data_IF_401965349910
#
_entry.id   IF_401965349910
#
_cell.length_a   1.000
_cell.length_b   1.000
_cell.length_c   1.000
_cell.angle_alpha   90.00
_cell.angle_beta   90.00
_cell.angle_gamma   90.00
#
_symmetry.space_group_name_H-M   'P 1'
#
loop_
_entity.id
_entity.type
_entity.pdbx_description
1 polymer ?
#
# COMPACT_ATOMS: atom_id res chain seq x y z
N UNK A 1 -20.87 -13.99 2.02
CA UNK A 1 -19.90 -14.82 2.20
C UNK A 1 -20.23 -15.97 1.07
N UNK A 2 -18.91 -16.09 0.58
CA UNK A 2 -18.69 -17.11 -0.58
C UNK A 2 -18.83 -18.12 -0.54
N UNK A 3 -19.13 -19.29 -0.97
CA UNK A 3 -18.98 -20.85 -1.04
C UNK A 3 -18.88 -20.94 -2.68
N UNK A 4 -17.43 -22.01 -2.87
CA UNK A 4 -17.11 -22.41 -4.27
C UNK A 4 -16.25 -23.69 -3.91
N UNK A 5 -17.65 -25.21 -4.62
CA UNK A 5 -16.61 -26.11 -4.55
C UNK A 5 -17.37 -26.61 -3.22
N UNK A 6 -18.21 -26.28 -2.98
CA UNK A 6 -18.35 -26.98 -1.35
C UNK A 6 -18.17 -26.58 -0.42
N UNK A 7 -16.92 -25.51 -0.39
CA UNK A 7 -16.83 -25.00 1.05
C UNK A 7 -16.47 -23.35 0.73
N UNK A 8 -15.85 -22.63 1.74
CA UNK A 8 -15.72 -21.27 2.09
C UNK A 8 -14.67 -21.25 1.04
N UNK A 9 -14.41 -19.63 0.32
CA UNK A 9 -13.39 -19.35 -0.83
C UNK A 9 -12.48 -19.48 0.33
N UNK A 10 -12.28 -19.10 1.14
CA UNK A 10 -11.47 -18.45 2.24
C UNK A 10 -10.68 -20.08 2.71
N UNK A 11 -10.73 -20.84 2.69
CA UNK A 11 -10.64 -22.20 2.47
C UNK A 11 -9.65 -22.31 1.40
N UNK A 12 -9.72 -22.22 0.41
CA UNK A 12 -8.87 -22.32 -0.69
C UNK A 12 -7.01 -21.58 -0.26
N UNK A 13 -5.93 -22.37 -0.73
CA UNK A 13 -4.60 -21.98 -0.62
C UNK A 13 -4.20 -20.46 -0.95
N UNK A 14 -4.61 -20.29 -2.44
CA UNK A 14 -4.04 -19.15 -3.00
C UNK A 14 -5.22 -18.01 -2.71
N UNK A 15 -6.36 -18.13 -1.74
CA UNK A 15 -7.17 -17.18 -1.22
C UNK A 15 -6.28 -16.51 0.05
N UNK A 16 -6.25 -17.72 0.77
CA UNK A 16 -5.23 -17.74 2.35
C UNK A 16 -3.92 -16.96 1.80
N UNK A 17 -3.05 -16.87 0.75
CA UNK A 17 -2.16 -16.52 0.32
C UNK A 17 -1.78 -14.96 0.09
N UNK A 18 -2.91 -14.20 -0.74
CA UNK A 18 -3.36 -12.99 -0.96
C UNK A 18 -4.02 -12.27 0.39
N UNK A 19 -4.57 -12.94 1.43
CA UNK A 19 -5.06 -12.34 3.18
C UNK A 19 -3.68 -12.16 3.64
N UNK A 20 -2.81 -12.94 3.46
CA UNK A 20 -1.67 -12.99 4.65
C UNK A 20 -0.49 -12.08 3.54
N UNK A 21 -0.72 -11.95 2.14
CA UNK A 21 0.37 -10.86 1.74
C UNK A 21 -0.35 -9.55 2.38
N UNK A 22 -1.44 -9.20 1.38
CA UNK A 22 -2.31 -7.79 2.32
C UNK A 22 -2.08 -7.77 3.80
N UNK A 23 -2.33 -8.68 4.76
CA UNK A 23 -2.06 -8.52 5.58
C UNK A 23 -0.38 -7.98 6.29
N UNK A 24 0.17 -8.81 5.48
CA UNK A 24 1.67 -8.01 5.75
C UNK A 24 2.26 -6.42 5.39
N UNK A 25 1.41 -6.39 4.16
CA UNK A 25 1.39 -4.95 3.60
C UNK A 25 0.90 -4.21 4.55
N UNK A 26 -0.24 -4.12 5.17
CA UNK A 26 -0.94 -3.46 5.95
C UNK A 26 -0.04 -3.14 7.56
N UNK A 27 0.14 -4.24 7.78
CA UNK A 27 1.25 -4.45 9.32
C UNK A 27 2.57 -3.61 9.09
N UNK A 28 3.58 -3.70 8.06
CA UNK A 28 4.19 -3.27 7.57
C UNK A 28 4.52 -1.53 7.30
N UNK A 29 3.53 -1.35 6.66
CA UNK A 29 3.05 -0.07 6.62
C UNK A 29 2.78 0.43 8.04
N UNK A 30 1.50 0.31 9.02
CA UNK A 30 1.40 1.14 10.28
C UNK A 30 2.93 0.81 10.87
N UNK A 31 3.65 -0.49 10.75
CA UNK A 31 5.22 0.10 11.26
C UNK A 31 6.01 1.00 11.05
N UNK A 32 5.74 1.24 10.16
CA UNK A 32 6.66 2.01 9.00
C UNK A 32 6.34 3.83 9.67
N UNK A 33 4.85 4.05 9.35
CA UNK A 33 3.82 5.19 10.02
C UNK A 33 4.78 5.32 11.28
N UNK A 34 4.55 4.56 12.37
CA UNK A 34 4.37 4.57 13.61
C UNK A 34 5.80 4.99 13.83
N UNK A 35 7.08 4.50 13.29
CA UNK A 35 8.74 4.87 13.56
C UNK A 35 7.99 6.43 13.07
N UNK A 36 7.93 6.53 11.74
CA UNK A 36 8.16 7.82 11.60
C UNK A 36 7.07 9.01 12.32
N UNK A 37 6.16 8.63 12.98
CA UNK A 37 5.69 9.44 14.12
C UNK A 37 6.08 9.73 15.54
N UNK A 38 7.21 8.50 15.45
CA UNK A 38 7.99 8.61 17.00
C UNK A 38 8.89 9.46 16.75
N UNK A 39 9.10 9.61 15.73
CA UNK A 39 10.37 10.00 15.02
C UNK A 39 10.00 11.72 14.95
N UNK A 40 9.12 12.29 14.53
CA UNK A 40 8.23 13.56 14.50
C UNK A 40 8.87 13.84 15.96
N UNK A 41 7.84 13.18 16.73
CA UNK A 41 7.74 13.73 18.31
C UNK A 41 9.03 13.76 19.38
N UNK A 42 9.65 13.28 18.58
CA UNK A 42 11.38 13.35 19.09
C UNK A 42 12.32 14.37 18.53
N UNK A 43 11.32 15.02 17.72
CA UNK A 43 12.28 16.13 16.53
C UNK A 43 13.27 15.87 16.05
N UNK A 44 13.13 14.56 15.47
CA UNK A 44 14.73 14.01 14.78
C UNK A 44 13.75 13.13 13.09
N UNK A 45 12.81 13.47 13.03
CA UNK A 45 12.05 13.39 12.06
C UNK A 45 12.72 14.37 10.49
N UNK A 46 12.74 13.72 9.57
CA UNK A 46 13.19 14.60 8.17
C UNK A 46 12.46 14.21 7.35
N UNK A 47 12.67 14.94 6.10
CA UNK A 47 11.82 14.93 4.50
C UNK A 47 12.31 13.57 4.25
N UNK A 48 13.20 13.15 4.53
CA UNK A 48 13.18 11.82 4.03
C UNK A 48 12.61 10.46 4.40
N UNK A 49 12.48 10.95 5.38
CA UNK A 49 11.32 9.72 6.40
C UNK A 49 9.88 10.00 6.12
N UNK A 50 9.57 11.45 5.81
CA UNK A 50 8.05 11.16 5.12
C UNK A 50 8.12 11.02 3.78
N UNK A 51 9.28 10.88 2.72
CA UNK A 51 9.43 10.71 1.52
C UNK A 51 9.07 9.22 1.58
N UNK A 52 10.20 8.65 2.62
CA UNK A 52 9.87 7.20 2.33
C UNK A 52 8.73 5.75 2.71
N UNK A 53 8.19 6.78 4.00
CA UNK A 53 6.74 6.11 4.60
C UNK A 53 5.73 6.81 3.59
N UNK A 54 5.07 7.52 2.45
CA UNK A 54 4.62 8.04 1.21
C UNK A 54 5.17 6.45 0.59
N UNK A 55 6.32 6.87 -0.16
CA UNK A 55 6.85 5.61 -1.35
C UNK A 55 5.97 4.56 -1.00
N UNK A 56 6.46 4.18 0.32
CA UNK A 56 6.33 2.58 0.58
C UNK A 56 4.81 2.28 0.84
N UNK A 57 4.08 3.30 1.68
CA UNK A 57 2.71 2.87 2.06
C UNK A 57 1.85 2.76 0.87
N UNK A 58 1.50 4.08 -0.29
CA UNK A 58 0.90 3.49 -1.25
C UNK A 58 1.62 2.69 -2.38
N UNK A 59 2.54 2.36 -2.19
CA UNK A 59 3.03 1.51 -3.13
C UNK A 59 2.50 -0.42 -2.56
N UNK A 60 2.35 -0.24 -1.40
CA UNK A 60 2.15 -1.50 -0.81
C UNK A 60 0.45 -1.42 -0.76
N UNK A 61 -0.15 -0.08 -0.82
CA UNK A 61 -1.89 -0.42 -0.59
C UNK A 61 -2.30 -0.29 -1.82
N UNK A 62 -2.14 0.27 -2.84
CA UNK A 62 -1.84 -0.03 -4.43
C UNK A 62 -1.98 -1.22 -4.92
N UNK A 63 -0.75 -2.04 -4.13
CA UNK A 63 -0.81 -4.08 -4.43
C UNK A 63 -1.87 -4.42 -3.74
N UNK A 64 -2.02 -3.93 -2.15
CA UNK A 64 -2.93 -4.65 -1.68
C UNK A 64 -4.94 -4.45 -2.13
N UNK A 65 -4.77 -3.42 -2.39
CA UNK A 65 -6.17 -3.15 -2.93
C UNK A 65 -6.60 -3.99 -4.47
N UNK A 66 -5.31 -3.89 -5.07
CA UNK A 66 -5.45 -4.97 -6.49
C UNK A 66 -5.67 -6.53 -6.22
N UNK A 67 -5.14 -7.03 -5.20
CA UNK A 67 -5.30 -8.58 -4.40
C UNK A 67 -6.89 -8.43 -3.98
N UNK A 68 -7.11 -7.42 -3.07
CA UNK A 68 -8.59 -7.48 -2.57
C UNK A 68 -9.85 -7.66 -3.82
N UNK A 69 -9.70 -6.75 -5.10
CA UNK A 69 -10.32 -6.64 -6.34
C UNK A 69 -10.10 -7.79 -6.64
N UNK A 70 -9.16 -8.88 -7.00
CA UNK A 70 -8.88 -9.85 -7.51
C UNK A 70 -9.75 -10.72 -6.74
N UNK A 71 -9.46 -11.06 -5.21
CA UNK A 71 -10.39 -12.09 -4.30
C UNK A 71 -11.99 -12.01 -4.58
N UNK A 72 -12.20 -10.88 -4.70
CA UNK A 72 -14.25 -10.51 -5.10
C UNK A 72 -14.34 -11.57 -6.72
N UNK A 73 -13.66 -11.33 -7.40
CA UNK A 73 -13.61 -11.77 -9.01
C UNK A 73 -15.02 -11.35 -9.62
N UNK A 74 -15.60 -11.27 -10.17
CA UNK A 74 -16.95 -10.47 -11.27
C UNK A 74 -17.32 -9.68 -10.58
N UNK A 75 -17.85 -9.94 -8.71
CA UNK A 75 -18.00 -8.91 -7.43
C UNK A 75 -17.25 -7.68 -7.48
N UNK A 76 -15.71 -8.49 -7.64
CA UNK A 76 -14.48 -7.01 -7.59
C UNK A 76 -14.30 -5.59 -8.15
N UNK A 77 -15.50 -5.71 -9.53
CA UNK A 77 -15.89 -5.02 -10.55
C UNK A 77 -16.82 -3.91 -10.31
N UNK A 78 -17.83 -4.72 -9.19
CA UNK A 78 -19.42 -3.92 -9.17
C UNK A 78 -18.85 -2.84 -8.15
N UNK A 79 -19.90 -1.86 -8.01
CA UNK A 79 -19.75 -0.86 -7.00
C UNK A 79 -19.97 -1.34 -5.66
N UNK A 80 -21.12 -2.55 -5.44
CA UNK A 80 -21.86 -3.14 -4.76
C UNK A 80 -21.19 -3.38 -3.39
N UNK A 81 -19.94 -3.64 -3.35
CA UNK A 81 -18.74 -4.14 -2.74
C UNK A 81 -17.45 -3.69 -2.82
N UNK A 82 -17.62 -2.00 -2.85
CA UNK A 82 -16.74 -1.18 -2.91
C UNK A 82 -15.23 -1.04 -2.95
N UNK A 83 -14.54 -2.57 -3.08
CA UNK A 83 -13.42 -2.68 -3.13
C UNK A 83 -13.06 -2.10 -4.50
N UNK A 84 -13.61 -2.15 -5.26
CA UNK A 84 -12.98 -1.19 -6.84
C UNK A 84 -12.79 0.49 -6.83
N UNK A 85 -13.93 0.55 -5.71
CA UNK A 85 -13.85 1.99 -5.28
C UNK A 85 -12.70 2.21 -4.57
N UNK A 86 -11.89 1.32 -3.69
CA UNK A 86 -10.84 1.70 -2.81
C UNK A 86 -9.81 1.28 -4.10
N UNK A 87 -9.82 0.37 -5.05
CA UNK A 87 -9.16 0.55 -5.96
C UNK A 87 -8.81 1.28 -6.78
N UNK A 88 -9.43 2.16 -7.01
CA UNK A 88 -9.19 3.23 -8.16
C UNK A 88 -8.83 4.35 -7.28
N UNK A 89 -9.42 4.55 -6.20
CA UNK A 89 -8.89 5.88 -5.33
C UNK A 89 -7.56 5.73 -4.63
N UNK A 90 -6.99 4.24 -4.64
CA UNK A 90 -5.92 4.49 -4.40
C UNK A 90 -5.15 4.35 -5.63
N UNK A 91 -4.96 4.89 -6.84
CA UNK A 91 -4.31 5.66 -8.11
C UNK A 91 -4.15 6.92 -7.57
N UNK A 92 -5.15 7.65 -7.13
CA UNK A 92 -5.31 8.54 -6.87
C UNK A 92 -4.11 9.52 -5.78
N UNK A 93 -4.14 8.41 -4.66
CA UNK A 93 -3.26 8.43 -3.64
C UNK A 93 -1.61 8.17 -3.82
N UNK A 94 -1.81 7.27 -4.49
CA UNK A 94 -0.04 7.13 -5.47
C UNK A 94 0.40 8.44 -5.90
N UNK A 95 -0.65 8.72 -6.67
CA UNK A 95 -0.11 9.93 -7.50
C UNK A 95 0.02 10.96 -7.10
N UNK A 96 -1.09 11.75 -6.55
CA UNK A 96 -0.74 13.33 -5.70
C UNK A 96 0.08 13.34 -4.78
N UNK A 97 0.32 14.71 -4.27
CA UNK A 97 1.72 15.30 -3.34
C UNK A 97 2.77 14.43 -3.01
N UNK A 98 2.98 14.20 -4.56
CA UNK A 98 5.00 13.75 -5.02
C UNK A 98 4.39 12.43 -5.25
N UNK A 99 4.87 12.12 -6.32
CA UNK A 99 4.74 10.83 -7.10
C UNK A 99 5.57 10.39 -6.56
N UNK A 100 5.31 8.65 -6.64
CA UNK A 100 6.31 7.24 -6.05
C UNK A 100 7.60 7.60 -6.35
N UNK A 101 8.11 8.02 -7.81
CA UNK A 101 9.28 8.18 -8.27
C UNK A 101 10.50 9.59 -7.79
N UNK A 102 9.22 10.25 -7.59
CA UNK A 102 9.89 11.57 -6.84
C UNK A 102 10.09 11.45 -5.41
N UNK A 103 9.24 11.24 -4.72
CA UNK A 103 9.43 10.69 -3.22
C UNK A 103 10.42 9.46 -2.92
N UNK A 104 10.73 8.54 -3.90
CA UNK A 104 11.58 7.62 -4.00
C UNK A 104 13.43 8.30 -4.27
N UNK A 105 13.63 9.22 -5.48
CA UNK A 105 14.32 10.38 -5.83
C UNK A 105 14.78 10.92 -4.11
N UNK A 106 14.08 11.57 -3.49
CA UNK A 106 14.26 12.00 -2.38
C UNK A 106 15.29 11.32 -1.48
N UNK A 107 14.68 10.39 -0.92
CA UNK A 107 15.43 9.33 0.01
C UNK A 107 16.36 9.10 -0.83
N UNK A 108 16.75 8.52 -2.28
CA UNK A 108 17.61 8.22 -2.63
C UNK A 108 19.03 9.57 -2.67
N UNK A 109 18.65 10.51 -2.66
CA UNK A 109 19.67 12.11 -2.65
C UNK A 109 19.90 12.16 -1.15
N UNK A 110 19.23 11.77 0.14
CA UNK A 110 19.11 11.55 1.29
C UNK A 110 20.32 10.53 1.81
N UNK A 111 20.46 8.96 1.26
CA UNK A 111 21.45 8.26 1.36
C UNK A 111 22.99 8.68 0.48
N UNK A 112 22.67 8.82 -0.65
CA UNK A 112 24.03 9.20 -1.53
C UNK A 112 24.79 10.44 -1.38
N UNK A 113 24.10 11.76 -0.93
CA UNK A 113 24.52 12.86 -1.12
C UNK A 113 23.99 13.92 -2.45
N UNK A 114 23.47 12.73 -3.48
CA UNK A 114 23.71 13.18 -5.22
C UNK A 114 22.18 13.24 -5.47
N UNK A 115 22.05 14.70 -6.15
CA UNK A 115 20.73 14.72 -6.49
C UNK A 115 20.58 13.86 -8.17
N UNK A 116 19.73 13.27 -8.50
CA UNK A 116 19.31 12.72 -9.33
C UNK A 116 18.39 13.10 -10.55
N UNK A 117 17.38 14.73 -10.10
CA UNK A 117 16.43 15.27 -10.52
C UNK A 117 16.61 16.49 -10.80
N UNK A 118 16.44 17.21 -11.64
CA UNK A 118 16.73 18.77 -12.17
C UNK A 118 15.96 19.53 -11.02
#
# INVERSE_FOLDING_TARGET
ERIQFGKPISSHQLIQELLAKSLGNITSSIGLVTRASQMLDEGIQRDEHSALAKEFTTSRMRETVAWCRELFGGNGIVLDYDVIRYFADAEAIYSYEGTREMNTLIVGRAITGKAAFV
#
